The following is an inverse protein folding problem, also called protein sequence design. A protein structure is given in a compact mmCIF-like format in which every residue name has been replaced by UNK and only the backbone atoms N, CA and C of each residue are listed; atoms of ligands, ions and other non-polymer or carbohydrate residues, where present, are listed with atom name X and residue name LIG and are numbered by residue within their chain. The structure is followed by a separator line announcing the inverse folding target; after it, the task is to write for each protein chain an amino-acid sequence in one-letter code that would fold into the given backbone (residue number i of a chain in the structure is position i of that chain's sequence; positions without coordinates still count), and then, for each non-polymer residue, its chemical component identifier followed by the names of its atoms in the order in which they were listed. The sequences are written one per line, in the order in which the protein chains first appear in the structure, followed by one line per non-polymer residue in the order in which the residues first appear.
data_IF_798679249133
#
_entry.id   IF_798679249133
#
_cell.length_a   1.000
_cell.length_b   1.000
_cell.length_c   1.000
_cell.angle_alpha   90.00
_cell.angle_beta   90.00
_cell.angle_gamma   90.00
#
_symmetry.space_group_name_H-M   'P 1'
#
loop_
_entity.id
_entity.type
_entity.pdbx_description
1 polymer ?
#
# COMPACT_ATOMS: atom_id res chain seq x y z
N UNK A 1 -17.23 68.00 8.56
CA UNK A 1 -15.93 67.25 7.84
C UNK A 1 -17.21 66.08 7.24
N UNK A 2 -17.14 65.96 5.87
CA UNK A 2 -17.39 65.12 5.30
C UNK A 2 -18.51 63.85 5.67
N UNK A 3 -19.67 63.59 5.17
CA UNK A 3 -20.37 63.83 3.61
C UNK A 3 -19.80 62.90 2.71
N UNK A 4 -21.48 62.24 2.77
CA UNK A 4 -21.44 61.23 1.65
C UNK A 4 -22.06 59.85 1.89
N UNK A 5 -23.29 59.42 1.93
CA UNK A 5 -24.28 58.91 0.76
C UNK A 5 -24.05 57.97 -0.12
N UNK A 6 -24.26 56.54 -0.10
CA UNK A 6 -25.22 55.98 -0.41
C UNK A 6 -24.50 55.40 -2.60
N UNK A 7 -24.45 54.91 -3.34
CA UNK A 7 -24.81 54.40 -4.37
C UNK A 7 -24.69 52.67 -4.55
N UNK A 8 -25.73 52.37 -4.85
CA UNK A 8 -26.56 51.01 -5.29
C UNK A 8 -26.21 50.35 -6.76
N UNK A 9 -25.86 48.91 -6.60
CA UNK A 9 -25.37 48.72 -8.01
C UNK A 9 -26.01 47.07 -7.97
N UNK A 10 -27.12 46.67 -8.23
CA UNK A 10 -27.60 45.50 -8.40
C UNK A 10 -27.56 45.84 -10.41
N UNK A 11 -26.96 44.27 -10.40
CA UNK A 11 -27.06 43.60 -11.76
C UNK A 11 -27.63 41.89 -11.76
N UNK A 12 -28.47 41.67 -11.86
CA UNK A 12 -29.08 40.98 -12.34
C UNK A 12 -28.66 40.63 -13.39
N UNK A 13 -28.51 39.18 -14.16
CA UNK A 13 -28.66 38.87 -15.39
C UNK A 13 -28.97 36.97 -15.53
N UNK A 14 -30.00 37.03 -15.81
CA UNK A 14 -30.71 35.71 -15.76
C UNK A 14 -30.34 35.31 -16.91
N UNK A 15 -30.58 33.70 -17.10
CA UNK A 15 -31.34 32.79 -18.42
C UNK A 15 -30.16 32.44 -19.43
N UNK A 16 -29.72 31.12 -19.86
CA UNK A 16 -30.72 30.57 -20.84
C UNK A 16 -30.17 28.86 -20.21
N UNK A 17 -31.36 28.20 -21.09
CA UNK A 17 -31.41 26.62 -21.02
C UNK A 17 -30.47 26.14 -22.13
N UNK A 18 -30.03 25.04 -22.16
CA UNK A 18 -30.37 24.20 -23.04
C UNK A 18 -30.51 23.02 -23.00
N UNK A 19 -31.38 22.13 -23.22
CA UNK A 19 -31.68 20.96 -23.06
C UNK A 19 -31.54 20.44 -24.23
N UNK A 20 -30.93 19.58 -24.57
CA UNK A 20 -31.29 18.69 -26.30
C UNK A 20 -31.15 16.81 -25.22
N UNK A 21 -32.30 16.68 -24.94
CA UNK A 21 -32.78 15.07 -25.36
C UNK A 21 -32.25 14.44 -26.70
N UNK A 22 -31.21 13.57 -26.40
CA UNK A 22 -31.62 12.99 -28.31
C UNK A 22 -31.43 11.27 -27.51
N UNK A 23 -32.82 10.46 -27.36
CA UNK A 23 -32.89 9.15 -27.05
C UNK A 23 -33.16 8.24 -28.27
N UNK A 24 -31.67 8.02 -29.30
CA UNK A 24 -32.31 6.68 -30.31
C UNK A 24 -31.89 5.32 -29.42
N UNK A 25 -33.25 4.44 -29.47
CA UNK A 25 -33.41 3.32 -30.05
C UNK A 25 -32.83 1.85 -29.75
N UNK A 26 -33.38 1.21 -28.83
CA UNK A 26 -33.05 -0.34 -28.10
C UNK A 26 -33.62 -1.09 -29.68
N UNK A 27 -32.21 -2.06 -30.15
CA UNK A 27 -32.48 -3.05 -30.95
C UNK A 27 -30.88 -3.45 -31.54
N UNK A 28 -30.53 -4.38 -30.57
CA UNK A 28 -30.78 -5.90 -30.62
C UNK A 28 -29.94 -6.84 -31.66
N UNK A 29 -28.54 -7.20 -31.14
CA UNK A 29 -27.95 -7.89 -31.66
C UNK A 29 -26.69 -8.75 -30.41
N UNK A 30 -26.81 -9.39 -30.03
CA UNK A 30 -25.85 -10.00 -28.92
C UNK A 30 -24.78 -10.71 -29.89
N UNK A 31 -23.73 -10.51 -30.37
CA UNK A 31 -22.89 -11.15 -30.64
C UNK A 31 -21.59 -11.23 -29.67
N UNK A 32 -21.57 -12.44 -29.35
CA UNK A 32 -20.55 -12.70 -28.41
C UNK A 32 -19.01 -11.99 -28.75
N UNK A 33 -18.83 -11.76 -28.18
CA UNK A 33 -17.13 -11.31 -28.31
C UNK A 33 -16.40 -12.50 -27.24
N UNK A 34 -16.39 -13.87 -27.12
CA UNK A 34 -15.29 -14.34 -26.51
C UNK A 34 -14.57 -13.64 -27.20
N UNK A 35 -13.36 -13.33 -26.03
CA UNK A 35 -12.03 -13.06 -26.62
C UNK A 35 -11.20 -13.06 -25.22
N UNK A 36 -10.64 -14.41 -25.34
CA UNK A 36 -9.45 -14.85 -24.01
C UNK A 36 -8.40 -14.13 -24.05
N UNK A 37 -8.61 -13.18 -23.40
CA UNK A 37 -7.32 -12.28 -22.77
C UNK A 37 -7.28 -13.15 -21.04
N UNK A 38 -6.21 -13.99 -21.82
CA UNK A 38 -4.96 -14.84 -21.08
C UNK A 38 -4.44 -13.17 -20.35
N UNK A 39 -4.39 -13.22 -19.14
CA UNK A 39 -3.93 -11.93 -18.54
C UNK A 39 -2.12 -12.29 -18.39
N UNK A 40 -1.34 -11.90 -19.22
CA UNK A 40 -0.42 -11.61 -18.47
C UNK A 40 -0.14 -10.75 -17.10
N UNK A 41 -0.11 -11.83 -16.48
CA UNK A 41 0.11 -11.07 -14.93
C UNK A 41 1.63 -10.83 -14.86
N UNK A 42 1.79 -9.01 -15.16
CA UNK A 42 3.21 -9.09 -15.21
C UNK A 42 4.18 -9.48 -14.14
N UNK A 43 4.74 -10.46 -14.18
CA UNK A 43 6.01 -11.21 -13.88
C UNK A 43 6.66 -9.74 -13.44
N UNK A 44 7.11 -9.99 -12.13
CA UNK A 44 8.27 -9.43 -11.70
C UNK A 44 9.62 -9.48 -12.15
N UNK A 45 9.60 -11.05 -12.85
CA UNK A 45 10.98 -11.63 -12.94
C UNK A 45 11.45 -11.98 -12.05
N UNK A 46 10.76 -12.22 -10.59
CA UNK A 46 11.19 -12.46 -9.23
C UNK A 46 11.36 -14.05 -9.47
N UNK A 47 12.14 -14.84 -8.96
CA UNK A 47 11.56 -16.36 -8.58
C UNK A 47 11.48 -16.21 -7.26
N UNK A 48 10.65 -17.15 -6.77
CA UNK A 48 10.13 -17.26 -5.36
C UNK A 48 10.95 -18.67 -4.76
N UNK A 49 11.28 -18.72 -3.85
CA UNK A 49 12.32 -19.84 -3.36
C UNK A 49 11.03 -21.25 -2.94
N UNK A 50 11.44 -22.65 -2.04
CA UNK A 50 10.83 -23.24 -1.53
C UNK A 50 9.34 -22.60 -0.52
N UNK A 51 10.78 -21.90 0.50
CA UNK A 51 10.27 -20.76 1.02
C UNK A 51 9.92 -19.79 0.86
N UNK A 52 8.59 -18.91 0.93
CA UNK A 52 7.90 -17.98 0.40
C UNK A 52 6.86 -17.56 1.02
N UNK A 53 6.47 -16.27 1.15
CA UNK A 53 5.40 -15.82 1.92
C UNK A 53 4.43 -15.77 0.69
N UNK A 54 2.77 -15.79 1.11
CA UNK A 54 1.89 -15.94 0.57
C UNK A 54 1.57 -14.13 0.80
N UNK A 55 0.96 -12.94 0.12
CA UNK A 55 0.81 -12.03 0.55
C UNK A 55 -0.46 -11.18 0.30
N UNK A 56 -1.73 -11.12 0.90
CA UNK A 56 -2.37 -10.30 0.63
C UNK A 56 -2.71 -8.83 1.10
N UNK A 57 -2.60 -7.95 -0.02
CA UNK A 57 -3.19 -6.37 0.20
C UNK A 57 -4.32 -6.12 0.16
N UNK A 58 -5.01 -6.07 1.05
CA UNK A 58 -6.33 -4.59 1.18
C UNK A 58 -6.02 -2.95 1.37
N UNK A 59 -6.07 -2.43 0.55
CA UNK A 59 -5.97 -0.77 0.75
C UNK A 59 -7.19 0.30 -0.18
N UNK A 60 -7.23 1.00 0.77
CA UNK A 60 -8.51 2.29 0.18
C UNK A 60 -7.70 3.72 0.80
N UNK A 61 -8.27 4.85 -0.44
CA UNK A 61 -8.14 6.02 -0.21
C UNK A 61 -6.96 6.35 -1.80
N UNK A 62 -5.84 7.41 -1.16
CA UNK A 62 -5.44 7.31 -2.47
C UNK A 62 -5.08 6.50 -3.98
N UNK A 63 -5.13 5.32 -3.62
CA UNK A 63 -4.85 3.62 -4.46
C UNK A 63 -6.21 2.92 -3.80
N UNK A 64 -6.91 2.63 -4.12
CA UNK A 64 -7.93 0.93 -3.74
C UNK A 64 -7.12 -0.02 -4.59
N UNK A 65 -6.95 -0.58 -3.74
CA UNK A 65 -6.11 -2.19 -4.33
C UNK A 65 -6.63 -3.47 -3.24
N UNK A 66 -7.17 -4.69 -4.56
CA UNK A 66 -7.16 -5.64 -3.17
C UNK A 66 -6.77 -7.07 -4.58
N UNK A 67 -5.56 -7.62 -3.52
CA UNK A 67 -5.74 -9.17 -4.34
C UNK A 67 -4.37 -9.61 -3.24
N UNK A 68 -3.93 -10.84 -3.72
CA UNK A 68 -3.23 -11.83 -3.09
C UNK A 68 -1.56 -12.25 -3.65
N UNK A 69 -0.69 -12.09 -3.95
CA UNK A 69 0.76 -12.38 -4.57
C UNK A 69 1.50 -13.14 -3.52
N UNK A 70 2.20 -13.70 -4.42
CA UNK A 70 3.73 -13.85 -3.21
C UNK A 70 4.47 -12.73 -3.25
N UNK A 71 5.77 -12.91 -2.19
CA UNK A 71 6.35 -12.79 -2.41
C UNK A 71 7.98 -13.45 -2.00
N UNK A 72 9.22 -13.38 -2.43
CA UNK A 72 10.42 -14.35 -1.76
C UNK A 72 10.89 -13.83 -0.51
N UNK A 73 11.01 -14.89 0.65
CA UNK A 73 12.00 -14.48 1.80
C UNK A 73 12.25 -13.08 1.95
N UNK A 74 12.38 -12.24 2.40
CA UNK A 74 13.30 -11.04 2.36
C UNK A 74 14.87 -11.87 2.74
N UNK A 75 15.88 -11.63 2.23
CA UNK A 75 17.45 -12.22 2.84
C UNK A 75 17.50 -10.20 3.64
N UNK A 76 18.26 -10.67 4.71
CA UNK A 76 18.59 -9.54 5.30
C UNK A 76 20.34 -10.55 5.92
N UNK A 77 21.11 -9.92 5.24
CA UNK A 77 22.84 -10.45 5.02
C UNK A 77 22.95 -11.29 3.81
N UNK A 78 21.87 -11.69 2.74
CA UNK A 78 22.06 -12.63 1.56
C UNK A 78 21.57 -13.54 2.25
N UNK A 79 21.29 -14.56 3.37
CA UNK A 79 21.06 -15.73 4.11
C UNK A 79 19.75 -15.66 3.51
N UNK A 80 19.64 -16.80 3.10
CA UNK A 80 18.26 -17.95 2.47
C UNK A 80 18.23 -18.60 4.06
N UNK A 81 16.35 -18.20 4.30
CA UNK A 81 15.35 -19.11 5.04
C UNK A 81 15.46 -20.34 4.44
N UNK A 82 15.22 -21.39 5.24
CA UNK A 82 15.65 -22.63 5.10
C UNK A 82 13.92 -23.71 5.44
N UNK A 83 13.72 -22.28 6.56
CA UNK A 83 12.26 -22.43 6.78
C UNK A 83 11.32 -21.58 7.61
N UNK A 84 10.40 -21.78 7.46
CA UNK A 84 9.13 -20.60 8.24
C UNK A 84 9.18 -20.58 9.31
N UNK A 85 9.77 -21.33 10.46
CA UNK A 85 10.06 -21.09 11.84
C UNK A 85 11.60 -20.21 11.83
N UNK A 86 12.31 -20.83 10.76
CA UNK A 86 13.48 -19.65 10.77
C UNK A 86 13.29 -18.42 10.57
N UNK A 87 12.32 -18.32 9.62
CA UNK A 87 12.16 -17.15 9.48
C UNK A 87 11.45 -16.50 10.37
N UNK A 88 10.24 -16.97 11.12
CA UNK A 88 9.46 -16.51 12.28
C UNK A 88 10.31 -16.17 13.36
N UNK A 89 11.33 -16.49 13.48
CA UNK A 89 12.55 -16.28 14.51
C UNK A 89 12.95 -14.68 14.56
N UNK A 90 12.80 -14.38 12.79
CA UNK A 90 13.31 -13.12 12.68
C UNK A 90 15.37 -13.11 12.51
N UNK A 91 15.93 -11.90 12.35
CA UNK A 91 17.45 -12.39 12.12
C UNK A 91 17.80 -11.25 13.54
N UNK A 92 18.75 -12.11 13.58
CA UNK A 92 20.21 -10.76 14.91
C UNK A 92 21.32 -10.30 14.14
N UNK A 93 21.36 -8.95 14.28
CA UNK A 93 22.82 -7.89 13.69
C UNK A 93 23.57 -8.45 14.52
N UNK A 94 24.60 -7.56 14.27
CA UNK A 94 26.22 -8.24 15.25
C UNK A 94 26.35 -7.70 16.68
N UNK A 95 25.16 -7.23 17.18
CA UNK A 95 25.17 -6.57 18.51
C UNK A 95 23.88 -7.22 19.48
N UNK A 96 23.52 -8.41 18.16
CA UNK A 96 22.29 -9.40 18.74
C UNK A 96 21.24 -8.87 19.27
N UNK A 97 21.01 -7.36 18.46
CA UNK A 97 19.49 -6.95 18.48
C UNK A 97 18.36 -7.68 17.77
N UNK A 98 17.21 -8.10 17.68
CA UNK A 98 16.22 -8.74 16.70
C UNK A 98 15.77 -8.22 15.83
N UNK A 99 15.96 -8.68 14.72
CA UNK A 99 14.73 -7.76 14.03
C UNK A 99 13.81 -8.87 12.68
N UNK A 100 12.84 -8.47 12.93
CA UNK A 100 11.81 -9.11 11.66
C UNK A 100 11.08 -8.14 10.55
N UNK A 101 12.14 -8.73 9.50
CA UNK A 101 11.55 -7.85 7.97
C UNK A 101 10.45 -8.55 7.35
N UNK A 102 9.64 -7.50 6.85
CA UNK A 102 8.16 -8.14 6.35
C UNK A 102 8.11 -8.58 4.94
N UNK A 103 7.46 -9.13 4.44
CA UNK A 103 7.38 -8.94 2.94
C UNK A 103 7.82 -8.62 2.51
N UNK A 104 8.83 -8.08 1.51
CA UNK A 104 8.77 -6.57 0.93
C UNK A 104 8.37 -6.62 -0.99
N UNK A 105 9.39 -7.63 -1.25
CA UNK A 105 8.44 -7.09 -3.29
C UNK A 105 7.91 -8.14 -3.72
N UNK A 106 6.41 -7.57 -3.89
CA UNK A 106 5.45 -9.24 -4.10
C UNK A 106 5.95 -9.22 -5.93
N UNK A 107 5.66 -10.68 -6.41
CA UNK A 107 6.25 -10.84 -7.43
C UNK A 107 5.52 -10.83 -8.28
N UNK A 108 4.05 -10.77 -8.45
CA UNK A 108 2.80 -10.46 -9.60
C UNK A 108 2.02 -9.04 -9.20
N UNK A 109 1.80 -8.51 -10.21
CA UNK A 109 1.32 -7.34 -10.10
C UNK A 109 -0.46 -7.68 -9.34
N UNK A 110 -0.71 -6.96 -8.32
CA UNK A 110 -1.77 -6.02 -8.11
C UNK A 110 -2.81 -5.31 -9.04
N UNK A 111 -3.96 -5.60 -9.29
CA UNK A 111 -4.25 -4.59 -10.31
C UNK A 111 -3.51 -3.72 -10.99
N UNK A 112 -2.40 -4.55 -11.76
CA UNK A 112 -1.51 -3.41 -12.42
C UNK A 112 -0.36 -3.11 -11.82
N UNK A 113 -0.48 -2.92 -10.37
CA UNK A 113 0.66 -2.30 -9.70
C UNK A 113 1.45 -3.27 -8.96
N UNK A 114 2.75 -2.85 -9.57
CA UNK A 114 3.66 -3.50 -8.54
C UNK A 114 3.48 -2.93 -7.21
N UNK A 115 3.60 -3.80 -5.78
CA UNK A 115 3.45 -3.49 -4.87
C UNK A 115 4.68 -3.93 -3.76
N UNK A 116 5.24 -2.94 -3.01
CA UNK A 116 6.43 -2.92 -2.04
C UNK A 116 5.90 -2.42 -0.72
N UNK A 117 6.70 -3.56 0.45
CA UNK A 117 5.94 -2.90 1.29
C UNK A 117 7.38 -2.98 2.23
N UNK A 118 7.42 -2.06 2.43
CA UNK A 118 9.06 -0.94 3.68
C UNK A 118 8.62 -1.15 5.04
N UNK A 119 8.82 -1.95 5.80
CA UNK A 119 8.32 -2.69 6.79
C UNK A 119 9.47 -3.66 7.44
N UNK A 120 9.94 -3.13 8.67
CA UNK A 120 10.56 -4.36 9.52
C UNK A 120 10.20 -3.79 11.10
N UNK A 121 10.36 -4.62 12.12
CA UNK A 121 10.14 -5.24 13.60
C UNK A 121 11.32 -4.87 13.97
N UNK A 122 12.31 -3.71 14.66
CA UNK A 122 13.11 -3.95 15.70
C UNK A 122 13.16 -4.06 17.02
N UNK A 123 14.08 -4.56 17.59
CA UNK A 123 13.47 -5.27 18.86
C UNK A 123 12.35 -6.29 18.62
N UNK A 124 12.46 -7.04 17.47
CA UNK A 124 11.81 -8.48 17.81
C UNK A 124 12.18 -9.01 18.66
N UNK A 125 10.64 -9.76 19.24
CA UNK A 125 10.66 -10.47 20.82
C UNK A 125 9.78 -12.13 20.16
N UNK A 126 9.48 -11.78 19.14
CA UNK A 126 8.77 -13.26 18.53
C UNK A 126 6.74 -12.91 18.28
N UNK A 127 6.48 -14.00 18.66
CA UNK A 127 4.85 -13.57 18.52
C UNK A 127 4.35 -12.39 19.30
N UNK A 128 3.56 -11.63 18.78
CA UNK A 128 2.65 -10.98 19.35
C UNK A 128 2.53 -9.08 18.41
N UNK A 129 2.25 -8.22 19.25
CA UNK A 129 1.76 -6.76 18.40
C UNK A 129 2.70 -6.43 18.76
N UNK A 130 3.04 -4.89 18.01
CA UNK A 130 4.06 -4.18 17.55
C UNK A 130 3.73 -2.86 16.82
N UNK A 131 3.94 -1.79 18.00
CA UNK A 131 3.27 -0.30 17.78
C UNK A 131 4.07 0.33 16.44
N UNK A 132 4.28 1.38 16.03
CA UNK A 132 4.61 2.31 14.80
C UNK A 132 6.02 2.93 15.74
N UNK A 133 6.19 2.94 16.75
CA UNK A 133 7.49 3.29 17.28
C UNK A 133 8.99 2.26 16.78
N UNK A 134 8.27 1.08 16.97
CA UNK A 134 9.14 -0.12 16.94
C UNK A 134 9.41 -0.77 15.20
N UNK A 135 8.24 0.14 14.24
CA UNK A 135 8.29 -0.15 13.14
C UNK A 135 9.97 0.76 12.21
N UNK A 136 10.36 0.25 11.72
CA UNK A 136 11.50 1.27 10.66
C UNK A 136 11.49 0.24 9.42
N UNK A 137 12.07 1.20 7.72
CA UNK A 137 12.42 0.46 7.07
C UNK A 137 14.02 1.19 6.84
N UNK A 138 14.86 0.52 6.05
CA UNK A 138 16.34 0.79 5.98
C UNK A 138 16.92 2.37 5.83
N UNK A 139 16.62 3.11 7.25
CA UNK A 139 17.07 4.40 7.51
C UNK A 139 15.71 5.54 7.09
N UNK A 140 14.73 4.78 6.80
CA UNK A 140 12.98 5.80 6.59
C UNK A 140 12.45 4.88 7.06
N UNK A 141 11.49 5.91 7.64
CA UNK A 141 9.84 5.49 8.16
C UNK A 141 9.62 4.29 7.39
N UNK A 142 8.89 3.64 8.19
CA UNK A 142 7.84 2.58 7.38
C UNK A 142 6.90 3.14 6.47
N UNK A 143 6.57 2.15 5.48
CA UNK A 143 5.82 2.59 3.95
C UNK A 143 5.79 1.25 3.03
N UNK A 144 4.71 1.60 2.11
CA UNK A 144 4.45 1.23 1.00
C UNK A 144 4.51 1.53 -0.38
N UNK A 145 4.66 0.66 -1.19
CA UNK A 145 4.76 1.85 -2.91
C UNK A 145 3.92 0.85 -3.52
N UNK A 146 3.09 1.72 -4.54
CA UNK A 146 2.44 1.27 -5.13
C UNK A 146 2.23 2.10 -6.93
N UNK A 147 3.02 0.93 -7.77
CA UNK A 147 3.52 0.96 -9.34
C UNK A 147 3.94 2.45 -9.14
N UNK A 148 5.35 2.25 -8.04
CA UNK A 148 6.47 3.18 -7.48
C UNK A 148 6.05 4.27 -7.04
N UNK A 149 4.65 4.56 -6.44
CA UNK A 149 4.81 5.65 -5.63
C UNK A 149 4.21 4.99 -4.13
N UNK A 150 5.32 6.27 -3.58
CA UNK A 150 5.23 6.09 -2.12
C UNK A 150 4.82 6.84 -1.07
N UNK A 151 3.91 5.34 -0.25
CA UNK A 151 3.73 5.95 1.29
C UNK A 151 3.96 5.80 2.11
N UNK A 152 4.29 7.13 3.21
CA UNK A 152 4.83 6.22 4.37
C UNK A 152 4.41 6.98 5.54
N UNK A 153 4.84 6.26 6.76
CA UNK A 153 4.66 6.66 7.68
C UNK A 153 4.70 7.87 8.27
N UNK A 154 3.75 8.41 9.01
CA UNK A 154 3.77 10.10 9.55
C UNK A 154 3.58 10.08 11.20
N UNK A 155 3.82 11.00 11.82
CA UNK A 155 3.31 11.49 13.23
C UNK A 155 2.01 11.50 13.37
N UNK A 156 1.00 11.37 12.47
CA UNK A 156 0.01 11.33 12.19
C UNK A 156 -0.66 9.85 12.37
N UNK A 157 0.22 8.76 11.91
CA UNK A 157 -0.44 7.52 10.81
C UNK A 157 -0.43 6.73 12.28
N UNK A 158 -1.62 5.34 12.21
CA UNK A 158 -1.67 4.68 12.66
C UNK A 158 -0.85 3.31 12.04
N UNK A 159 -0.03 2.60 12.77
CA UNK A 159 0.65 1.42 12.17
C UNK A 159 0.77 0.34 13.39
N UNK A 160 0.67 -0.95 13.18
CA UNK A 160 0.59 -1.88 13.98
C UNK A 160 0.94 -2.98 13.41
N UNK A 161 1.63 -4.03 13.54
CA UNK A 161 1.96 -5.23 13.10
C UNK A 161 1.93 -6.20 14.31
N UNK A 162 1.21 -7.63 14.09
CA UNK A 162 1.24 -8.35 14.19
C UNK A 162 1.41 -9.66 13.83
N UNK A 163 2.43 -10.55 14.84
CA UNK A 163 2.97 -11.90 14.09
C UNK A 163 2.64 -12.64 14.86
N UNK A 164 2.53 -14.09 14.50
CA UNK A 164 2.37 -15.71 15.13
C UNK A 164 3.77 -16.02 15.59
N UNK A 165 5.10 -15.30 15.33
CA UNK A 165 6.00 -15.68 15.56
C UNK A 165 6.48 -17.32 14.86
N UNK A 166 5.60 -17.36 13.66
CA UNK A 166 6.06 -18.28 12.76
C UNK A 166 6.12 -17.98 11.29
N UNK A 167 6.60 -17.02 11.06
CA UNK A 167 6.30 -16.03 9.93
C UNK A 167 5.69 -15.75 9.30
N UNK A 168 4.37 -15.52 10.00
CA UNK A 168 2.71 -14.80 9.29
C UNK A 168 2.58 -13.84 10.08
N UNK A 169 1.68 -12.95 9.64
CA UNK A 169 1.20 -11.82 10.67
C UNK A 169 0.56 -10.96 9.81
N UNK A 170 0.42 -9.63 10.42
CA UNK A 170 -0.91 -8.57 9.68
C UNK A 170 -0.35 -7.56 10.07
N UNK A 171 -0.28 -6.43 9.28
CA UNK A 171 0.48 -4.93 9.55
C UNK A 171 -1.00 -4.23 8.33
N UNK A 172 -1.38 -3.37 10.24
CA UNK A 172 -2.59 -2.52 9.50
C UNK A 172 -2.07 -1.09 9.97
N UNK A 173 -2.38 -0.16 8.73
CA UNK A 173 -2.23 0.80 8.92
C UNK A 173 -2.87 1.99 8.37
N UNK A 174 -3.11 3.52 8.67
CA UNK A 174 -4.28 4.56 8.77
C UNK A 174 -3.48 5.66 8.30
N UNK A 175 -3.62 6.18 7.41
CA UNK A 175 -2.90 7.78 6.75
C UNK A 175 -1.85 7.60 6.37
N UNK A 176 -1.01 6.69 5.76
CA UNK A 176 0.04 6.58 4.92
C UNK A 176 0.06 7.60 4.01
N UNK A 177 0.93 8.58 3.81
CA UNK A 177 0.87 9.62 2.97
C UNK A 177 2.40 9.96 2.25
N UNK A 178 2.16 10.34 0.87
CA UNK A 178 3.37 11.00 0.22
C UNK A 178 4.33 11.55 1.17
N UNK A 179 5.59 11.49 0.93
CA UNK A 179 6.59 13.00 1.01
C UNK A 179 6.42 13.91 0.14
N UNK A 180 6.98 15.31 0.81
CA UNK A 180 7.91 16.19 -0.31
C UNK A 180 9.37 15.84 0.03
N UNK A 181 10.55 15.86 -1.04
CA UNK A 181 11.55 16.10 -1.18
C UNK A 181 12.43 16.38 0.35
N UNK A 182 11.60 17.09 0.90
CA UNK A 182 12.52 17.23 2.10
C UNK A 182 11.95 16.31 3.41
N UNK A 183 11.06 15.49 3.03
CA UNK A 183 11.10 14.81 4.67
C UNK A 183 9.68 15.18 4.79
N UNK A 184 9.47 16.09 4.71
CA UNK A 184 7.55 16.62 5.18
C UNK A 184 6.91 16.11 4.35
N UNK A 185 5.11 15.55 5.24
CA UNK A 185 4.08 15.35 4.80
C UNK A 185 3.85 15.93 3.79
N UNK A 186 4.03 15.49 2.37
CA UNK A 186 3.03 16.29 1.03
C UNK A 186 2.18 16.92 1.22
N UNK A 187 1.89 18.10 1.18
CA UNK A 187 0.64 18.40 2.76
C UNK A 187 -0.37 18.59 1.82
N UNK A 188 -1.31 17.91 3.22
CA UNK A 188 -3.28 17.42 2.71
C UNK A 188 -3.01 16.14 1.54
N UNK A 189 -1.97 15.62 0.76
CA UNK A 189 -2.30 14.61 -0.09
C UNK A 189 -2.71 13.75 -0.14
N UNK A 190 -3.34 12.72 -0.91
CA UNK A 190 -3.84 11.72 -1.09
C UNK A 190 -3.19 10.40 -0.06
N UNK A 191 -4.08 10.15 0.89
CA UNK A 191 -3.68 8.92 2.27
C UNK A 191 -3.76 7.53 1.63
N UNK A 192 -3.09 6.40 1.81
CA UNK A 192 -3.72 5.49 2.00
C UNK A 192 -4.02 4.58 2.83
N UNK A 193 -4.85 4.21 3.31
CA UNK A 193 -5.72 3.49 4.81
C UNK A 193 -5.57 1.65 4.53
N UNK A 194 -5.37 0.98 5.31
CA UNK A 194 -5.45 -0.65 4.78
C UNK A 194 -4.54 -2.14 5.71
N UNK A 195 -4.36 -2.69 4.57
CA UNK A 195 -3.88 -3.80 5.68
C UNK A 195 -3.33 -4.73 4.74
N UNK A 196 -1.92 -5.19 5.46
CA UNK A 196 -1.21 -6.30 4.22
C UNK A 196 -1.17 -7.59 5.22
N UNK A 197 -1.85 -8.63 5.20
CA UNK A 197 -1.52 -10.04 6.30
C UNK A 197 -0.41 -10.62 4.83
N UNK A 198 0.15 -11.54 5.67
CA UNK A 198 0.99 -12.63 4.91
C UNK A 198 0.93 -14.06 5.88
N UNK A 199 1.57 -15.12 5.17
CA UNK A 199 1.67 -16.44 6.01
C UNK A 199 2.45 -16.85 4.95
N UNK A 200 3.76 -17.35 6.02
CA UNK A 200 4.94 -18.05 5.02
C UNK A 200 4.66 -19.32 4.97
N UNK A 201 4.84 -20.00 3.78
CA UNK A 201 4.78 -21.46 2.98
C UNK A 201 6.02 -22.15 2.92
N UNK A 202 6.27 -23.38 2.64
CA UNK A 202 7.51 -24.47 2.50
C UNK A 202 6.81 -25.17 1.37
#
# INVERSE_FOLDING_TARGET
MFSGINRSGRLAGAAAMVVLVSATAACGSASEAADGGSGDVGDTGMSVGSVHTEVTVEVTGAVTLKGTSKAPMPTNNGVDYTSCDQYGAGEKDDEGRAYFVLPQMLTDTIDGKTVFVGAMIKDYRGAGTYERGTLTDTGSPPGVSFGGELYFTQSNTTSTVTTDGKGGGSWVFTDLSTQNADGTKGGGGPAVSGTVSWTCAS
#
